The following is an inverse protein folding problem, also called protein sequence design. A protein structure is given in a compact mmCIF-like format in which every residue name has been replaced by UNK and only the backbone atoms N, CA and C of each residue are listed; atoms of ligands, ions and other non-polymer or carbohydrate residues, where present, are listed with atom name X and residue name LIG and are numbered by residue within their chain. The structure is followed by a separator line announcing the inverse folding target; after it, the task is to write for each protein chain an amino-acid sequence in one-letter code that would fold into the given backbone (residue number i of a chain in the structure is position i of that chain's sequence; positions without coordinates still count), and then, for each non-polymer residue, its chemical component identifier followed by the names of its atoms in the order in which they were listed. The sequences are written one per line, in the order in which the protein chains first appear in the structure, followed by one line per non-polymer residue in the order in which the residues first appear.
data_IF_670323989382
#
_entry.id   IF_670323989382
#
_cell.length_a   1.000
_cell.length_b   1.000
_cell.length_c   1.000
_cell.angle_alpha   90.00
_cell.angle_beta   90.00
_cell.angle_gamma   90.00
#
_symmetry.space_group_name_H-M   'P 1'
#
loop_
_entity.id
_entity.type
_entity.pdbx_description
1 polymer ?
#
# COMPACT_ATOMS: atom_id res chain seq x y z
N UNK A 1 7.77 4.57 -19.75
CA UNK A 1 7.32 3.97 -19.17
C UNK A 1 7.88 3.38 -18.03
N UNK A 2 8.14 4.42 -16.98
CA UNK A 2 9.41 3.82 -16.02
C UNK A 2 8.64 2.71 -14.93
N UNK A 3 9.08 1.25 -15.15
CA UNK A 3 8.22 0.12 -14.22
C UNK A 3 9.16 -0.01 -13.37
N UNK A 4 8.25 -0.06 -11.92
CA UNK A 4 8.63 0.40 -10.77
C UNK A 4 8.12 -1.03 -10.35
N UNK A 5 9.72 -2.22 -9.70
CA UNK A 5 8.90 -3.30 -9.79
C UNK A 5 9.32 -3.39 -8.35
N UNK A 6 8.44 -3.51 -7.35
CA UNK A 6 8.31 -4.00 -6.16
C UNK A 6 9.65 -4.90 -5.54
N UNK A 7 10.96 -4.71 -4.55
CA UNK A 7 11.16 -5.67 -4.05
C UNK A 7 10.54 -7.03 -3.30
N UNK A 8 9.58 -6.99 -2.76
CA UNK A 8 8.31 -7.59 -2.27
C UNK A 8 7.19 -7.05 -1.77
N UNK A 9 6.12 -7.50 -2.20
CA UNK A 9 5.19 -7.01 -1.38
C UNK A 9 4.37 -7.90 -0.09
N UNK A 10 3.95 -7.23 0.41
CA UNK A 10 3.68 -7.95 1.91
C UNK A 10 1.98 -7.70 2.31
N UNK A 11 1.87 -8.36 2.93
CA UNK A 11 0.44 -8.93 2.80
C UNK A 11 0.17 -9.20 4.40
N UNK A 12 -1.22 -8.79 5.29
CA UNK A 12 -1.18 -8.97 6.73
C UNK A 12 -1.33 -10.44 7.21
N UNK A 13 -0.89 -11.23 7.87
CA UNK A 13 -1.27 -11.96 8.54
C UNK A 13 -2.37 -12.44 8.79
N UNK A 14 -3.15 -11.13 8.93
CA UNK A 14 -4.41 -11.64 9.57
C UNK A 14 -5.72 -11.74 8.17
N UNK A 15 -4.64 -11.28 7.07
CA UNK A 15 -5.48 -11.28 5.62
C UNK A 15 -6.20 -12.91 5.49
N UNK A 16 -7.95 -12.83 5.58
CA UNK A 16 -8.44 -13.62 5.05
C UNK A 16 -9.71 -13.74 4.03
N UNK A 17 -9.77 -14.89 3.21
CA UNK A 17 -10.81 -14.87 2.24
C UNK A 17 -10.67 -13.39 0.87
N UNK A 18 -9.47 -13.28 0.88
CA UNK A 18 -9.23 -12.85 -0.48
C UNK A 18 -9.13 -11.27 -0.92
N UNK A 19 -10.27 -10.76 -0.13
CA UNK A 19 -10.19 -9.05 -0.11
C UNK A 19 -9.17 -8.59 0.97
N UNK A 20 -7.90 -9.08 0.80
CA UNK A 20 -7.05 -8.10 1.09
C UNK A 20 -5.93 -7.32 0.23
N UNK A 21 -5.10 -6.04 1.13
CA UNK A 21 -4.01 -5.37 0.38
C UNK A 21 -3.31 -5.65 0.41
N UNK A 22 -1.77 -5.58 0.18
CA UNK A 22 -0.64 -6.08 0.09
C UNK A 22 -0.05 -4.80 -0.60
N UNK A 23 1.34 -4.34 0.31
CA UNK A 23 1.81 -3.20 0.19
C UNK A 23 3.35 -3.46 -0.47
N UNK A 24 4.07 -2.92 -1.10
CA UNK A 24 5.14 -3.43 -2.17
C UNK A 24 6.03 -2.09 -1.84
N UNK A 25 7.74 -1.89 -1.51
CA UNK A 25 8.11 -0.68 -1.65
C UNK A 25 8.92 -1.27 -3.06
N UNK A 26 8.68 -0.10 -4.05
CA UNK A 26 8.94 0.43 -5.43
C UNK A 26 10.91 0.57 -5.33
N UNK A 27 11.03 0.43 -6.41
CA UNK A 27 12.88 1.72 -6.57
C UNK A 27 12.57 3.11 -6.52
N UNK A 28 13.09 3.42 -5.58
CA UNK A 28 13.50 4.90 -5.14
C UNK A 28 12.22 5.52 -4.06
N UNK A 29 12.38 4.69 -3.52
CA UNK A 29 11.30 4.74 -2.35
C UNK A 29 9.66 4.94 -2.28
N UNK A 30 9.24 4.97 -3.57
CA UNK A 30 8.17 4.48 -3.88
C UNK A 30 6.88 3.62 -3.23
N UNK A 31 5.66 4.18 -2.73
CA UNK A 31 4.92 3.21 -2.08
C UNK A 31 4.54 2.49 -3.27
N UNK A 32 3.86 1.40 -3.15
CA UNK A 32 2.76 0.70 -3.52
C UNK A 32 1.79 0.03 -3.17
N UNK A 33 0.27 0.39 -3.47
CA UNK A 33 -0.48 -0.32 -2.83
C UNK A 33 -1.57 -0.96 -3.98
N UNK A 34 -1.93 -2.49 -3.48
CA UNK A 34 -2.93 -3.27 -4.27
C UNK A 34 -3.45 -3.88 -3.73
N UNK A 35 -5.21 -4.38 -4.35
CA UNK A 35 -5.63 -5.34 -3.99
C UNK A 35 -5.21 -6.94 -4.47
N UNK A 36 -5.54 -7.99 -3.70
CA UNK A 36 -4.75 -9.37 -3.80
C UNK A 36 -6.07 -10.10 -5.18
N UNK A 37 -7.22 -9.68 -5.10
CA UNK A 37 -8.39 -9.76 -6.01
C UNK A 37 -7.79 -9.34 -7.17
N UNK A 38 -7.32 -8.18 -7.73
CA UNK A 38 -7.06 -7.13 -8.76
C UNK A 38 -5.55 -6.91 -8.62
N UNK A 39 -4.18 -7.51 -8.79
CA UNK A 39 -2.88 -7.09 -8.75
C UNK A 39 -2.66 -6.35 -10.13
N UNK A 40 -3.68 -5.63 -10.87
CA UNK A 40 -3.23 -4.99 -11.64
C UNK A 40 -3.52 -3.83 -12.06
N UNK A 41 -4.35 -3.29 -10.51
CA UNK A 41 -4.57 -2.54 -10.12
C UNK A 41 -3.93 -1.85 -8.67
N UNK A 42 -3.07 -0.79 -8.92
CA UNK A 42 -1.91 -0.34 -7.97
C UNK A 42 -2.05 1.05 -8.01
N UNK A 43 -2.26 1.87 -6.76
CA UNK A 43 -2.03 3.17 -6.52
C UNK A 43 -0.57 3.37 -5.49
N UNK A 44 -0.07 4.64 -6.00
CA UNK A 44 1.59 4.70 -5.56
C UNK A 44 1.27 5.63 -4.82
N UNK A 45 2.27 5.60 -4.12
CA UNK A 45 2.78 6.96 -3.43
C UNK A 45 3.85 7.29 -3.27
N UNK A 46 4.66 8.59 -3.21
CA UNK A 46 5.94 9.11 -2.55
C UNK A 46 5.74 8.45 -1.05
N UNK A 47 7.76 7.89 -0.42
CA UNK A 47 7.58 7.67 0.83
C UNK A 47 6.80 9.08 1.83
N UNK A 48 7.21 9.98 1.67
CA UNK A 48 6.60 11.11 2.51
C UNK A 48 4.88 11.02 2.33
N UNK A 49 4.11 11.13 1.30
CA UNK A 49 2.61 11.14 1.31
C UNK A 49 2.61 9.31 1.95
N UNK A 50 3.26 8.49 2.31
CA UNK A 50 2.84 7.45 2.48
C UNK A 50 3.06 7.34 4.28
N UNK A 51 4.07 8.08 4.73
CA UNK A 51 4.22 8.19 6.06
C UNK A 51 3.15 9.22 6.88
N UNK A 52 2.91 10.60 5.57
CA UNK A 52 2.05 10.86 6.79
C UNK A 52 0.51 10.83 6.49
N UNK A 53 0.23 9.73 5.57
CA UNK A 53 -1.15 8.83 5.36
C UNK A 53 -1.64 8.06 6.99
N UNK A 54 -0.29 6.93 7.02
CA UNK A 54 -0.34 6.71 8.25
C UNK A 54 -0.08 7.27 8.97
N UNK A 55 0.47 8.10 9.41
CA UNK A 55 0.08 9.02 10.88
C UNK A 55 -1.05 9.37 11.11
N UNK A 56 -1.48 10.09 10.09
CA UNK A 56 -3.26 10.36 10.16
C UNK A 56 -3.84 9.01 10.74
N UNK A 57 -4.18 8.20 9.88
CA UNK A 57 -4.72 7.19 10.41
C UNK A 57 -4.79 6.35 11.93
N UNK A 58 -3.37 6.50 12.35
CA UNK A 58 -2.81 6.39 13.48
C UNK A 58 -3.35 7.13 14.95
N UNK A 59 -3.72 8.62 14.09
CA UNK A 59 -4.54 9.61 14.75
C UNK A 59 -6.15 9.42 14.87
N UNK A 60 -6.43 8.47 14.22
CA UNK A 60 -8.17 8.32 13.88
C UNK A 60 -8.40 9.64 13.19
N UNK A 61 -8.42 10.22 12.08
CA UNK A 61 -8.52 10.79 11.31
C UNK A 61 -9.26 10.41 10.24
N UNK A 62 -9.65 9.38 10.41
CA UNK A 62 -10.41 8.32 9.39
C UNK A 62 -11.12 7.95 9.81
N UNK A 63 -11.31 7.48 10.82
CA UNK A 63 -12.68 6.49 12.30
C UNK A 63 -13.77 6.67 12.29
N UNK A 64 -13.91 8.35 11.50
CA UNK A 64 -15.71 9.04 11.34
C UNK A 64 -16.12 8.99 9.98
N UNK A 65 -15.11 8.43 9.38
CA UNK A 65 -15.88 8.26 7.45
C UNK A 65 -16.41 7.14 7.24
#
# INVERSE_FOLDING_TARGET
MTQHTAAEYRISSFCSGGDCVEVGVLQEGVVAVRDTKDRSRELTFSSQEWAAFVAEIKRGAFDAL
#
